data_IF_379669327113
#
_entry.id   IF_379669327113
#
_cell.length_a   1.000
_cell.length_b   1.000
_cell.length_c   1.000
_cell.angle_alpha   90.00
_cell.angle_beta   90.00
_cell.angle_gamma   90.00
#
_symmetry.space_group_name_H-M   'P 1'
#
loop_
_entity.id
_entity.type
_entity.pdbx_description
1 polymer ?
#
# COMPACT_ATOMS: atom_id res chain seq x y z
N UNK A 1 -6.49 -26.61 -2.63
CA UNK A 1 -4.92 -25.22 -2.85
C UNK A 1 -5.53 -23.98 -1.29
N UNK A 2 -5.17 -23.49 -0.65
CA UNK A 2 -5.06 -22.86 0.41
C UNK A 2 -5.86 -21.37 0.20
N UNK A 3 -5.78 -20.79 -0.51
CA UNK A 3 -6.47 -19.26 -0.86
C UNK A 3 -5.99 -18.18 0.33
N UNK A 4 -4.40 -18.66 0.08
CA UNK A 4 -3.71 -17.30 1.26
C UNK A 4 -4.13 -16.04 0.77
N UNK A 5 -4.33 -15.05 1.09
CA UNK A 5 -4.09 -13.45 1.25
C UNK A 5 -3.38 -12.97 2.08
N UNK A 6 -2.93 -11.77 1.33
CA UNK A 6 -1.37 -10.80 1.97
C UNK A 6 -2.52 -9.62 2.19
N UNK A 7 -2.57 -9.32 3.31
CA UNK A 7 -2.86 -7.71 3.81
C UNK A 7 -2.14 -6.53 4.48
N UNK A 8 -1.75 -5.80 3.16
CA UNK A 8 -0.10 -4.91 4.18
C UNK A 8 -1.05 -3.76 4.44
N UNK A 9 -0.91 -3.39 5.84
CA UNK A 9 -1.37 -2.32 6.35
C UNK A 9 -0.43 -0.73 6.43
N UNK A 10 -1.25 0.25 6.19
CA UNK A 10 -0.87 1.39 6.23
C UNK A 10 0.83 1.81 7.29
N UNK A 11 1.24 2.44 7.36
CA UNK A 11 2.44 3.12 8.42
C UNK A 11 3.49 3.84 8.29
N UNK A 12 3.54 4.39 7.10
CA UNK A 12 4.32 5.94 6.53
C UNK A 12 6.00 4.66 6.55
N UNK A 13 6.78 5.53 7.11
CA UNK A 13 8.52 5.18 6.94
C UNK A 13 8.49 4.01 7.08
N UNK A 14 7.45 3.25 8.47
CA UNK A 14 7.40 1.79 8.66
C UNK A 14 7.33 0.65 7.62
N UNK A 15 6.93 0.90 6.46
CA UNK A 15 6.96 0.64 5.01
C UNK A 15 8.44 -1.03 4.72
N UNK A 16 9.40 -0.14 5.35
CA UNK A 16 10.58 -1.27 5.31
C UNK A 16 10.20 -2.78 6.16
N UNK A 17 9.27 -3.13 7.40
CA UNK A 17 8.62 -3.88 7.96
C UNK A 17 8.05 -4.89 7.01
N UNK A 18 7.47 -4.36 5.84
CA UNK A 18 6.19 -5.27 4.77
C UNK A 18 7.99 -6.54 4.37
N UNK A 19 9.02 -5.08 3.60
CA UNK A 19 10.28 -6.24 3.22
C UNK A 19 10.60 -7.25 3.83
N UNK A 20 10.59 -7.23 5.37
CA UNK A 20 10.97 -8.11 5.89
C UNK A 20 9.90 -9.55 6.34
N UNK A 21 8.84 -9.34 6.10
CA UNK A 21 7.35 -10.11 5.57
C UNK A 21 7.42 -10.83 4.17
N UNK A 22 7.81 -10.13 3.36
CA UNK A 22 7.73 -10.65 1.91
C UNK A 22 9.08 -11.52 2.00
N UNK A 23 10.17 -11.32 2.80
CA UNK A 23 11.19 -12.06 2.87
C UNK A 23 11.62 -13.22 3.40
N UNK A 24 10.64 -13.43 4.79
CA UNK A 24 10.12 -14.40 5.15
C UNK A 24 9.28 -15.46 4.97
N UNK A 25 7.74 -14.86 3.99
CA UNK A 25 7.22 -15.57 3.57
C UNK A 25 7.94 -16.89 2.39
N UNK A 26 8.83 -15.87 1.57
CA UNK A 26 9.80 -16.52 0.63
C UNK A 26 10.44 -17.54 1.40
N UNK A 27 11.10 -17.77 2.11
CA UNK A 27 11.52 -18.25 3.25
C UNK A 27 11.28 -19.15 3.11
N UNK A 28 9.78 -18.99 4.35
CA UNK A 28 8.72 -19.79 4.25
C UNK A 28 7.71 -20.78 3.31
N UNK A 29 8.21 -20.80 1.89
CA UNK A 29 7.63 -20.99 0.82
C UNK A 29 5.72 -21.11 0.92
N UNK A 30 5.49 -19.66 1.50
CA UNK A 30 4.36 -19.68 1.27
C UNK A 30 3.76 -18.96 0.08
N UNK A 31 3.18 -19.38 -0.56
CA UNK A 31 2.62 -18.89 -1.92
C UNK A 31 1.39 -18.16 -1.14
N UNK A 32 1.48 -16.90 -1.95
CA UNK A 32 0.30 -15.93 -1.60
C UNK A 32 -0.28 -15.84 -3.03
N UNK A 33 -1.93 -15.93 -3.20
CA UNK A 33 -2.64 -15.94 -4.36
C UNK A 33 -3.30 -14.70 -4.10
N UNK A 34 -3.47 -13.90 -3.65
CA UNK A 34 -3.93 -12.84 -3.30
C UNK A 34 -3.44 -11.24 -2.42
N UNK A 35 -3.09 -10.36 -2.90
CA UNK A 35 -2.90 -9.00 -2.38
C UNK A 35 -3.55 -7.60 -2.55
N UNK A 36 -3.88 -6.99 -0.96
CA UNK A 36 -4.14 -5.97 -0.92
C UNK A 36 -3.55 -4.94 -0.15
N UNK A 37 -3.39 -3.64 -0.35
CA UNK A 37 -2.66 -2.99 0.34
C UNK A 37 -3.09 -1.46 0.71
N UNK A 38 -2.83 -0.92 1.59
CA UNK A 38 -3.10 0.71 2.02
C UNK A 38 -2.06 1.13 1.98
N UNK A 39 -2.45 2.80 1.61
CA UNK A 39 -0.61 3.51 1.60
C UNK A 39 0.43 2.54 1.55
N UNK A 40 1.52 3.03 2.11
CA UNK A 40 2.93 2.81 2.43
C UNK A 40 2.66 1.22 1.99
N UNK A 41 1.77 0.13 2.23
CA UNK A 41 1.32 -1.44 2.05
C UNK A 41 0.24 -1.64 0.80
N UNK A 42 -0.02 -0.45 0.15
CA UNK A 42 -0.23 -0.46 -1.26
C UNK A 42 0.79 -0.48 -2.31
N UNK A 43 1.81 0.31 -1.99
CA UNK A 43 3.01 0.51 -2.66
C UNK A 43 3.69 -0.54 -2.80
N UNK A 44 3.71 -0.92 -1.41
CA UNK A 44 5.13 -2.89 -1.41
C UNK A 44 3.49 -3.93 -2.27
N UNK A 45 2.80 -3.83 -1.76
CA UNK A 45 1.98 -5.09 -2.66
C UNK A 45 1.86 -4.72 -4.19
N UNK A 46 2.01 -3.18 -4.59
CA UNK A 46 2.03 -3.41 -6.55
C UNK A 46 3.06 -3.85 -6.75
N UNK A 47 4.41 -3.70 -6.22
CA UNK A 47 5.55 -4.45 -6.56
C UNK A 47 5.43 -5.99 -6.46
N UNK A 48 4.92 -6.45 -4.92
CA UNK A 48 4.81 -7.93 -4.90
C UNK A 48 3.92 -8.72 -6.03
N UNK A 49 2.93 -8.20 -6.42
CA UNK A 49 1.61 -8.41 -7.14
C UNK A 49 2.43 -8.37 -9.08
N UNK A 50 2.94 -7.42 -8.93
CA UNK A 50 3.85 -7.71 -10.26
C UNK A 50 5.21 -8.52 -10.29
N UNK A 51 5.48 -9.70 -9.56
CA UNK A 51 6.27 -10.38 -9.73
C UNK A 51 7.18 -9.95 -9.29
N UNK A 52 7.92 -8.72 -8.53
CA UNK A 52 9.29 -7.94 -8.30
C UNK A 52 9.32 -9.13 -6.47
N UNK A 53 10.72 -9.23 -6.45
CA UNK A 53 11.10 -9.84 -5.38
C UNK A 53 11.60 -8.91 -4.70
N UNK A 54 11.39 -9.71 -2.86
CA UNK A 54 11.91 -8.67 -2.13
C UNK A 54 12.92 -7.64 -1.76
N UNK A 55 13.63 -8.46 -2.59
CA UNK A 55 15.16 -7.68 -2.74
C UNK A 55 15.18 -6.59 -3.74
N UNK A 56 14.76 -6.95 -4.48
CA UNK A 56 14.23 -5.27 -5.40
C UNK A 56 13.32 -4.12 -5.08
N UNK A 57 12.36 -4.63 -4.11
CA UNK A 57 11.34 -4.07 -3.46
C UNK A 57 12.15 -3.49 -2.40
N UNK A 58 12.98 -4.05 -1.69
CA UNK A 58 13.81 -3.48 -0.46
C UNK A 58 15.05 -2.02 -1.22
N UNK A 59 15.07 -2.40 -2.45
CA UNK A 59 16.20 -1.39 -2.79
C UNK A 59 15.62 -0.28 -3.12
N UNK A 60 14.17 -0.34 -3.41
CA UNK A 60 12.98 0.56 -4.81
C UNK A 60 12.43 1.67 -3.35
N UNK A 61 12.79 0.42 -1.65
CA UNK A 61 11.62 1.04 -0.53
C UNK A 61 13.14 2.04 -0.05
N UNK A 62 14.42 2.18 -0.09
CA UNK A 62 15.62 2.48 0.50
C UNK A 62 15.55 4.04 -0.52
N UNK A 63 15.06 4.24 -1.33
CA UNK A 63 15.28 5.76 -2.49
C UNK A 63 13.83 6.42 -1.82
N UNK A 64 12.96 5.73 -0.93
CA UNK A 64 11.78 6.36 -0.50
C UNK A 64 11.97 7.21 0.73
N UNK A 65 13.79 7.33 0.96
CA UNK A 65 13.93 8.78 2.03
C UNK A 65 13.61 10.20 1.80
N UNK A 66 13.55 10.33 0.62
CA UNK A 66 12.41 11.49 0.04
C UNK A 66 11.03 11.88 0.88
N UNK A 67 10.48 10.74 1.44
CA UNK A 67 9.08 10.82 2.60
C UNK A 67 9.75 11.59 3.67
N UNK A 68 10.94 12.16 3.98
CA UNK A 68 11.59 12.68 5.31
C UNK A 68 10.42 13.68 5.43
N UNK A 69 9.64 13.88 6.75
CA UNK A 69 8.87 14.54 7.14
C UNK A 69 9.70 16.24 7.32
N UNK A 70 10.95 15.83 7.58
CA UNK A 70 11.42 17.24 7.67
C UNK A 70 11.52 18.40 6.11
N UNK A 71 11.11 17.75 5.44
CA UNK A 71 10.33 18.40 3.91
C UNK A 71 9.05 18.93 4.14
N UNK A 72 8.29 18.02 5.01
CA UNK A 72 6.90 18.29 5.23
C UNK A 72 6.71 19.48 5.91
N UNK A 73 7.75 19.32 6.98
CA UNK A 73 7.35 21.31 7.39
C UNK A 73 7.99 21.92 7.28
N UNK A 74 8.53 21.98 6.02
CA UNK A 74 8.76 23.45 5.26
C UNK A 74 7.96 23.97 4.43
N UNK A 75 7.09 23.07 4.19
CA UNK A 75 5.68 23.36 3.03
C UNK A 75 5.05 24.27 4.11
N UNK A 76 5.26 25.68 3.99
CA UNK A 76 4.80 26.75 4.54
C UNK A 76 3.13 27.24 3.96
N UNK A 77 3.10 26.31 2.45
CA UNK A 77 2.22 27.44 1.61
C UNK A 77 1.18 26.14 0.81
N UNK A 78 0.86 25.13 1.00
CA UNK A 78 0.35 24.02 0.59
C UNK A 78 0.36 22.42 1.14
N UNK A 79 -0.29 21.22 0.18
CA UNK A 79 -0.22 20.49 0.20
C UNK A 79 0.62 20.25 -0.65
N UNK A 80 1.74 18.77 -0.63
CA UNK A 80 2.38 18.01 -1.48
C UNK A 80 1.77 17.32 -3.02
N UNK A 81 2.89 17.25 -3.54
CA UNK A 81 2.46 16.15 -4.32
C UNK A 81 2.68 14.86 -4.09
N UNK A 82 2.34 13.77 -4.03
CA UNK A 82 3.16 12.41 -4.09
C UNK A 82 2.89 11.92 -5.51
N UNK A 83 3.56 12.29 -6.10
CA UNK A 83 4.05 11.92 -8.00
C UNK A 83 4.70 11.31 -7.99
N UNK A 84 5.97 11.41 -6.80
CA UNK A 84 7.27 10.31 -6.61
C UNK A 84 6.61 8.94 -6.52
N UNK A 85 5.86 8.71 -6.09
CA UNK A 85 4.82 7.35 -5.90
C UNK A 85 4.55 6.95 -6.87
N UNK A 86 4.39 7.73 -8.29
CA UNK A 86 3.37 7.38 -9.68
C UNK A 86 4.63 7.16 -10.19
N UNK A 87 5.54 8.10 -10.22
CA UNK A 87 6.91 7.55 -10.82
C UNK A 87 7.90 6.91 -10.75
N UNK A 88 8.02 6.43 -9.45
CA UNK A 88 8.54 4.83 -9.10
C UNK A 88 7.64 3.84 -8.99
N UNK A 89 6.59 3.71 -9.22
CA UNK A 89 5.78 2.74 -9.77
C UNK A 89 5.51 2.77 -11.89
N UNK A 90 5.79 3.42 -12.21
CA UNK A 90 5.64 3.97 -13.54
C UNK A 90 7.39 3.48 -13.94
N UNK A 91 8.32 3.33 -13.12
CA UNK A 91 9.77 3.27 -13.31
C UNK A 91 10.27 1.65 -13.59
N UNK A 92 9.46 0.94 -12.72
CA UNK A 92 9.60 -0.47 -11.88
C UNK A 92 8.55 -0.81 -12.82
N UNK A 93 7.62 -0.94 -13.01
CA UNK A 93 7.00 -1.61 -13.27
C UNK A 93 6.27 -1.25 -15.20
N UNK A 94 5.88 -0.22 -15.00
CA UNK A 94 5.63 0.47 -16.26
C UNK A 94 4.36 1.20 -16.16
N UNK A 95 3.49 1.31 -17.55
CA UNK A 95 2.49 2.39 -17.57
C UNK A 95 1.64 1.08 -17.43
N UNK A 96 1.47 0.15 -16.01
CA UNK A 96 0.36 -1.07 -16.14
C UNK A 96 -1.05 -0.34 -15.31
N UNK A 97 -1.89 -1.21 -16.28
CA UNK A 97 -3.16 -1.86 -14.90
C UNK A 97 -3.27 -3.13 -14.02
N UNK A 98 -3.56 -2.57 -13.26
CA UNK A 98 -4.16 -3.41 -11.81
C UNK A 98 -4.46 -4.97 -12.40
N UNK A 99 -4.99 -4.93 -13.40
CA UNK A 99 -5.44 -5.71 -13.85
C UNK A 99 -4.57 -7.23 -14.73
N UNK A 100 -3.20 -6.42 -14.72
CA UNK A 100 -2.21 -6.87 -15.50
C UNK A 100 -1.64 -7.25 -14.33
N UNK A 101 -1.50 -7.42 -13.39
CA UNK A 101 -0.88 -8.01 -12.23
C UNK A 101 -0.82 -9.21 -12.51
N UNK A 102 0.39 -10.23 -11.98
CA UNK A 102 0.69 -11.65 -11.67
C UNK A 102 -0.62 -12.30 -10.49
N UNK A 103 -1.25 -11.63 -9.46
CA UNK A 103 -1.93 -12.50 -8.68
C UNK A 103 -2.99 -11.06 -8.27
N UNK A 104 -3.75 -11.61 -8.01
CA UNK A 104 -5.03 -10.54 -7.71
C UNK A 104 -4.52 -9.79 -6.98
N UNK A 105 -4.82 -8.09 -7.24
CA UNK A 105 -4.27 -6.80 -6.57
C UNK A 105 -5.50 -5.83 -6.05
N UNK A 106 -5.31 -5.25 -5.20
CA UNK A 106 -6.63 -4.20 -4.63
C UNK A 106 -5.19 -3.45 -4.05
N UNK A 107 -5.66 -1.66 -4.02
CA UNK A 107 -5.90 -1.07 -3.25
C UNK A 107 -6.86 -0.31 -2.53
N UNK A 108 -6.55 0.26 -1.47
CA UNK A 108 -7.71 0.77 -0.05
C UNK A 108 -7.11 2.43 -0.34
N UNK A 109 -8.38 3.34 -1.13
CA UNK A 109 -8.05 4.59 -1.28
C UNK A 109 -9.34 5.16 -0.06
N UNK A 110 -10.12 6.47 0.10
CA UNK A 110 -11.13 7.12 0.63
C UNK A 110 -11.27 7.90 0.00
N UNK A 111 -12.68 8.09 -0.52
CA UNK A 111 -13.55 8.85 -1.18
C UNK A 111 -13.65 10.18 0.10
N UNK A 112 -12.96 11.14 -0.27
CA UNK A 112 -12.99 12.52 0.68
C UNK A 112 -14.23 13.09 0.94
N UNK A 113 -15.25 13.42 -0.11
CA UNK A 113 -16.03 13.78 0.08
C UNK A 113 -17.49 13.04 0.85
N UNK A 114 -17.48 11.77 0.80
CA UNK A 114 -18.16 10.66 1.22
C UNK A 114 -17.72 10.01 3.09
N UNK A 115 -16.48 9.78 3.13
CA UNK A 115 -15.44 9.25 4.09
C UNK A 115 -15.90 7.35 3.82
N UNK A 116 -15.96 7.11 2.87
CA UNK A 116 -16.33 5.90 2.39
C UNK A 116 -14.96 5.24 1.64
N UNK A 117 -14.69 3.99 1.81
CA UNK A 117 -14.13 3.21 1.41
C UNK A 117 -14.11 2.81 0.09
N UNK A 118 -13.09 2.84 -1.07
CA UNK A 118 -12.98 2.96 -2.09
C UNK A 118 -11.75 1.43 -2.72
N UNK A 119 -12.52 0.44 -3.05
CA UNK A 119 -11.48 -0.18 -3.16
C UNK A 119 -11.27 -0.18 -4.86
N UNK A 120 -10.06 0.25 -5.14
CA UNK A 120 -8.88 0.50 -6.51
C UNK A 120 -8.39 -1.51 -7.24
N UNK A 121 -9.23 -1.61 -7.72
CA UNK A 121 -9.05 -3.63 -8.52
C UNK A 121 -9.00 -3.18 -9.69
N UNK A 122 -8.99 -2.28 -10.23
CA UNK A 122 -8.70 -1.69 -11.45
C UNK A 122 -8.40 -0.37 -11.69
N UNK A 123 -7.98 -0.18 -13.45
CA UNK A 123 -7.78 1.10 -13.56
C UNK A 123 -6.06 1.11 -13.70
N UNK A 124 -5.27 2.18 -13.95
CA UNK A 124 -3.48 2.75 -13.25
C UNK A 124 -3.14 2.16 -12.15
N UNK A 125 -2.47 1.45 -12.21
CA UNK A 125 -1.34 1.10 -10.94
C UNK A 125 -0.53 2.41 -10.21
N UNK A 126 0.04 3.68 -10.95
CA UNK A 126 0.40 4.27 -10.27
C UNK A 126 -0.53 5.08 -9.84
N UNK A 127 -2.04 5.00 -10.55
CA UNK A 127 -3.07 6.21 -10.11
C UNK A 127 -3.24 5.59 -8.94
N UNK A 128 -3.59 4.40 -8.72
CA UNK A 128 -4.22 3.87 -7.26
C UNK A 128 -3.63 3.63 -6.18
N UNK A 129 -2.21 3.73 -6.04
CA UNK A 129 -1.16 3.73 -5.20
C UNK A 129 -0.72 5.28 -5.02
N UNK A 130 -0.81 6.42 -5.63
CA UNK A 130 -0.72 7.48 -5.53
C UNK A 130 -2.27 8.30 -4.03
N UNK A 131 -3.33 7.55 -4.99
CA UNK A 131 -4.42 7.24 -4.15
C UNK A 131 -4.49 7.22 -3.35
N UNK A 132 -3.59 5.93 -3.05
CA UNK A 132 -3.59 5.11 -1.63
C UNK A 132 -2.82 6.10 -0.46
N UNK A 133 -1.89 6.55 -1.34
CA UNK A 133 -0.43 7.24 0.20
C UNK A 133 -0.99 8.66 0.01
N UNK A 134 -1.70 9.60 -0.57
CA UNK A 134 -2.28 10.85 -0.52
C UNK A 134 -3.15 10.96 1.12
N UNK A 135 -2.23 11.06 2.22
CA UNK A 135 -2.01 11.57 3.16
C UNK A 135 -3.09 12.81 3.61
N UNK A 136 -4.41 12.88 4.07
CA UNK A 136 -5.20 14.31 4.54
C UNK A 136 -4.05 14.97 5.37
N UNK A 137 -3.93 16.15 4.37
CA UNK A 137 -3.28 17.15 5.27
C UNK A 137 -1.57 16.98 4.72
N UNK A 138 -1.54 16.45 3.92
CA UNK A 138 0.16 16.81 4.10
C UNK A 138 0.36 16.64 2.38
N UNK A 139 -0.39 15.78 1.35
CA UNK A 139 -0.66 15.46 0.45
C UNK A 139 -2.04 15.71 -0.49
N UNK A 140 -2.25 16.43 -2.09
CA UNK A 140 -3.08 16.92 -2.54
C UNK A 140 -3.94 15.51 -2.98
N UNK A 141 -5.98 15.48 -2.84
CA UNK A 141 -6.13 14.36 -3.16
C UNK A 141 -5.70 14.02 -4.66
N UNK A 142 -6.24 12.70 -4.69
CA UNK A 142 -5.89 12.39 -6.60
C UNK A 142 -7.12 12.35 -7.11
N UNK A 143 -7.07 12.50 -8.15
CA UNK A 143 -8.97 12.08 -8.93
C UNK A 143 -8.67 11.14 -9.71
N UNK A 144 -9.57 9.96 -9.65
CA UNK A 144 -9.88 8.91 -10.12
C UNK A 144 -11.63 8.87 -10.68
N UNK A 145 -11.38 9.19 -11.75
CA UNK A 145 -13.06 9.52 -12.03
C UNK A 145 -13.52 10.54 -11.62
N UNK A 146 -14.54 10.43 -10.99
CA UNK A 146 -15.73 11.80 -10.73
C UNK A 146 -15.31 11.60 -9.03
N UNK A 147 -14.37 11.02 -8.25
CA UNK A 147 -14.23 10.89 -6.60
C UNK A 147 -12.74 11.53 -6.77
N UNK A 148 -12.75 12.53 -5.38
CA UNK A 148 -11.44 12.99 -4.92
C UNK A 148 -11.11 11.70 -3.59
N UNK A 149 -9.89 11.26 -4.28
CA UNK A 149 -9.23 10.24 -2.83
C UNK A 149 -8.21 10.61 -2.65
N UNK A 150 -8.11 9.77 -0.93
CA UNK A 150 -7.15 10.40 -0.06
C UNK A 150 -6.34 9.29 0.54
N UNK A 151 -5.77 8.90 1.09
CA UNK A 151 -4.88 7.74 1.73
C UNK A 151 -6.04 6.55 2.98
N UNK A 152 -6.20 5.26 2.16
CA UNK A 152 -7.04 4.72 3.33
C UNK A 152 -7.09 4.30 4.27
N UNK A 153 -5.97 4.28 4.45
CA UNK A 153 -5.75 4.37 6.52
C UNK A 153 -6.58 5.09 6.65
N UNK A 154 -7.30 5.44 6.23
CA UNK A 154 -8.58 6.35 7.35
C UNK A 154 -9.77 5.54 6.99
N UNK A 155 -10.19 5.01 6.24
CA UNK A 155 -11.29 3.62 6.61
C UNK A 155 -10.80 1.97 6.93
N UNK A 156 -9.60 2.08 6.30
CA UNK A 156 -9.25 0.56 6.27
C UNK A 156 -7.62 0.41 6.48
N UNK A 157 -6.67 0.52 7.48
CA UNK A 157 -5.87 0.91 7.81
C UNK A 157 -4.86 -0.65 7.21
N UNK A 158 -5.01 -1.88 7.83
CA UNK A 158 -5.22 -2.84 7.52
C UNK A 158 -6.23 -4.05 6.41
N UNK A 159 -5.79 -4.18 5.45
CA UNK A 159 -7.05 -4.37 4.13
C UNK A 159 -7.66 -5.81 4.52
N UNK A 160 -8.17 -6.44 5.69
CA UNK A 160 -8.09 -7.62 5.81
C UNK A 160 -9.64 -7.87 5.29
N UNK A 161 -10.51 -7.17 5.10
CA UNK A 161 -11.95 -7.46 4.48
C UNK A 161 -11.48 -7.19 2.95
N UNK A 162 -10.89 -6.19 2.33
CA UNK A 162 -10.93 -6.20 0.91
C UNK A 162 -9.72 -7.43 0.24
N UNK A 163 -8.97 -7.86 1.09
CA UNK A 163 -7.99 -9.27 0.96
C UNK A 163 -9.18 -10.24 0.85
N UNK A 164 -9.73 -10.29 1.53
CA UNK A 164 -11.04 -11.61 1.58
C UNK A 164 -12.17 -11.28 0.66
N UNK A 165 -12.37 -10.54 0.50
CA UNK A 165 -13.64 -9.89 -0.90
C UNK A 165 -12.82 -10.48 -2.72
N UNK A 166 -11.17 -10.18 -2.23
CA UNK A 166 -10.45 -10.78 -3.96
C UNK A 166 -10.23 -12.36 -3.82
N UNK A 167 -11.26 -13.20 -2.73
CA UNK A 167 -11.73 -14.57 -2.45
C UNK A 167 -10.65 -15.38 -1.71
N UNK A 168 -9.73 -14.56 -1.12
CA UNK A 168 -8.57 -15.16 0.18
C UNK A 168 -9.76 -16.11 1.02
N UNK A 169 -9.01 -17.25 1.66
CA UNK A 169 -9.67 -18.10 2.62
C UNK A 169 -8.87 -17.76 4.08
N UNK A 170 -7.37 -17.53 3.63
CA UNK A 170 -6.57 -17.33 5.48
C UNK A 170 -5.80 -16.04 4.64
N UNK A 171 -5.26 -15.35 5.35
CA UNK A 171 -5.16 -13.75 5.26
C UNK A 171 -4.07 -13.76 6.55
N UNK A 172 -2.90 -13.45 5.67
CA UNK A 172 -1.61 -13.15 6.68
C UNK A 172 -2.00 -11.25 6.74
N UNK A 173 -2.16 -10.81 7.66
CA UNK A 173 -2.35 -9.10 8.09
C UNK A 173 -1.19 -8.95 8.28
N UNK A 174 -0.51 -7.30 7.88
CA UNK A 174 0.89 -6.81 8.47
C UNK A 174 0.44 -5.63 9.03
N UNK A 175 0.16 -5.38 10.09
CA UNK A 175 -0.40 -4.06 11.00
C UNK A 175 0.95 -3.35 11.24
N UNK A 176 1.32 -2.17 10.54
CA UNK A 176 2.78 -1.67 11.18
C UNK A 176 2.26 -0.48 12.75
N UNK A 177 1.12 -0.20 12.75
CA UNK A 177 0.74 0.04 13.94
C UNK A 177 0.68 -0.46 14.81
N UNK A 178 0.76 -1.40 15.14
CA UNK A 178 0.66 -2.38 16.18
C UNK A 178 1.18 -1.91 17.33
N UNK A 179 0.56 -1.49 18.76
CA UNK A 179 1.26 -1.36 19.32
C UNK A 179 1.52 -3.00 20.63
N UNK A 180 2.94 -2.97 21.03
CA UNK A 180 3.31 -3.94 21.78
C UNK A 180 2.52 -4.03 23.27
N UNK A 181 1.23 -3.99 23.45
CA UNK A 181 0.68 -4.36 24.44
C UNK A 181 1.40 -5.55 25.35
N UNK A 182 2.51 -5.97 25.18
CA UNK A 182 3.75 -6.43 25.73
C UNK A 182 3.48 -5.93 27.50
N UNK A 183 2.25 -6.71 28.01
CA UNK A 183 2.07 -6.23 29.79
C UNK A 183 3.74 -6.64 30.18
N UNK A 184 4.61 -6.51 30.56
CA UNK A 184 5.77 -7.04 31.56
C UNK A 184 5.30 -7.84 32.37
N UNK A 185 5.58 -9.03 32.18
CA UNK A 185 5.50 -9.78 33.14
C UNK A 185 5.61 -9.33 35.27
N UNK A 186 4.88 -8.75 35.79
CA UNK A 186 4.73 -8.74 37.00
C UNK A 186 5.41 -9.40 38.02
#
# INVERSE_FOLDING_TARGET
>A
MKKIGLALGGGAVLGAAHVGVLRAIKEKEIEIEFVAGTSIGAFVAAFFAFGKKWEDIHEIAADLKWLDISQIALSKFGLLSNDKMGELIAEHIGKKKIKDAEIPLAMVATDIAKGEKVVLDKGSVADAVMASTAIPGIFNPVEIGKKMLVDGGVVENVPIRTTRDLGAKYIIGVDLNAQDNIEKPS
#
